data_IF_654563866983
#
_entry.id   IF_654563866983
#
_cell.length_a   1.000
_cell.length_b   1.000
_cell.length_c   1.000
_cell.angle_alpha   90.00
_cell.angle_beta   90.00
_cell.angle_gamma   90.00
#
_symmetry.space_group_name_H-M   'P 1'
#
loop_
_entity.id
_entity.type
_entity.pdbx_description
1 polymer ?
#
# COMPACT_ATOMS: atom_id res chain seq x y z
N UNK A 1 -3.40 0.57 15.45
CA UNK A 1 -4.30 1.72 14.24
C UNK A 1 -3.96 1.07 13.05
N UNK A 2 -4.04 0.77 12.15
CA UNK A 2 -3.46 0.00 11.26
C UNK A 2 -3.28 1.02 9.78
N UNK A 3 -2.55 2.65 9.87
CA UNK A 3 -2.61 3.56 9.36
C UNK A 3 -1.07 3.75 8.72
N UNK A 4 -1.39 3.82 7.49
CA UNK A 4 0.49 4.22 6.77
C UNK A 4 0.21 5.76 6.81
N UNK A 5 1.11 6.03 7.09
CA UNK A 5 1.67 7.81 6.49
C UNK A 5 2.22 7.89 5.21
N UNK A 6 1.37 8.19 4.57
CA UNK A 6 2.40 8.75 2.66
C UNK A 6 3.37 10.49 2.97
N UNK A 7 4.28 10.65 1.77
CA UNK A 7 5.14 11.50 1.84
C UNK A 7 4.18 12.84 1.74
N UNK A 8 3.02 13.14 1.51
CA UNK A 8 2.36 14.44 1.39
C UNK A 8 1.49 14.23 2.89
N UNK A 9 1.84 14.18 3.93
CA UNK A 9 0.75 13.95 4.88
C UNK A 9 -0.33 13.41 5.34
N UNK A 10 -0.50 12.55 4.01
CA UNK A 10 -1.72 11.77 3.43
C UNK A 10 -1.74 10.71 4.91
N UNK A 11 -3.00 9.77 5.33
CA UNK A 11 -2.70 8.99 5.74
C UNK A 11 -3.66 8.22 5.38
N UNK A 12 -3.02 6.93 4.99
CA UNK A 12 -4.05 5.63 4.62
C UNK A 12 -4.60 4.74 6.10
N UNK A 13 -5.54 4.25 6.07
CA UNK A 13 -6.18 3.17 6.59
C UNK A 13 -5.72 1.64 6.36
N UNK A 14 -4.91 1.12 6.16
CA UNK A 14 -4.38 0.04 5.83
C UNK A 14 -5.68 -1.42 6.18
N UNK A 15 -6.32 -0.94 6.97
CA UNK A 15 -7.53 -2.15 7.13
C UNK A 15 -8.98 -2.12 6.38
N UNK A 16 -8.95 -0.87 5.72
CA UNK A 16 -9.30 -0.61 4.29
C UNK A 16 -8.96 -0.80 3.11
N UNK A 17 -8.05 -1.74 3.13
CA UNK A 17 -6.96 -2.31 1.64
C UNK A 17 -7.80 -3.59 1.53
N UNK A 18 -8.05 -3.97 0.84
CA UNK A 18 -8.26 -5.28 0.28
C UNK A 18 -7.10 -5.88 -0.28
N UNK A 19 -6.95 -5.69 -1.53
CA UNK A 19 -5.48 -5.77 -1.82
C UNK A 19 -4.18 -4.65 -2.19
N UNK A 20 -3.12 -5.13 -2.51
CA UNK A 20 -1.97 -4.27 -3.16
C UNK A 20 -1.17 -4.92 -4.37
N UNK A 21 -1.07 -4.64 -5.91
CA UNK A 21 -0.87 -5.21 -6.98
C UNK A 21 0.50 -3.92 -7.02
N UNK A 22 1.80 -4.28 -7.23
CA UNK A 22 3.05 -3.49 -7.21
C UNK A 22 3.24 -4.23 -8.88
N UNK A 23 3.27 -3.23 -9.93
CA UNK A 23 3.95 -2.79 -10.68
C UNK A 23 5.98 -2.23 -10.81
N UNK A 24 6.58 -2.96 -11.33
CA UNK A 24 7.63 -3.34 -11.44
C UNK A 24 8.29 -2.69 -12.68
N UNK A 25 8.28 -1.10 -13.07
CA UNK A 25 8.75 -0.83 -14.14
C UNK A 25 9.70 0.51 -14.07
N UNK A 26 10.03 1.36 -14.82
CA UNK A 26 10.61 2.61 -15.22
C UNK A 26 10.59 3.38 -13.89
N UNK A 27 9.14 3.06 -13.48
CA UNK A 27 9.04 3.84 -12.08
C UNK A 27 8.13 2.72 -11.05
N UNK A 28 8.63 2.85 -10.11
CA UNK A 28 7.18 1.79 -9.39
C UNK A 28 5.95 1.92 -9.07
N UNK A 29 4.96 1.43 -9.40
CA UNK A 29 3.67 1.63 -9.05
C UNK A 29 2.96 0.85 -8.25
N UNK A 30 2.24 1.27 -7.10
CA UNK A 30 0.97 0.20 -6.17
C UNK A 30 0.00 0.67 -6.70
N UNK A 31 -0.63 -0.63 -7.17
CA UNK A 31 -2.32 -0.05 -7.52
C UNK A 31 -3.06 -0.55 -6.04
N UNK A 32 -3.76 0.39 -5.28
CA UNK A 32 -4.06 -0.45 -4.24
C UNK A 32 -5.87 -0.65 -4.31
N UNK A 33 -6.47 -1.56 -4.36
CA UNK A 33 -7.78 -1.84 -4.04
C UNK A 33 -8.46 -2.27 -2.81
N UNK A 34 -8.98 -0.92 -2.57
CA UNK A 34 -9.97 -0.86 -1.29
C UNK A 34 -11.14 -1.63 -1.01
N UNK A 35 -11.83 -2.08 0.22
CA UNK A 35 -12.77 -2.92 0.68
C UNK A 35 -13.93 -2.48 -0.19
N UNK A 36 -14.25 -1.08 -0.92
CA UNK A 36 -15.31 -0.52 -1.25
C UNK A 36 -15.21 -1.09 -2.54
N UNK A 37 -13.88 -1.49 -3.45
CA UNK A 37 -13.69 -1.77 -5.30
C UNK A 37 -13.46 -0.78 -5.29
N UNK A 38 -13.11 0.71 -4.84
CA UNK A 38 -12.44 1.46 -5.67
C UNK A 38 -10.97 1.04 -5.30
N UNK A 39 -10.17 1.87 -6.43
CA UNK A 39 -8.70 1.69 -6.97
C UNK A 39 -8.51 3.03 -6.92
N UNK A 40 -6.48 2.94 -6.25
CA UNK A 40 -6.15 4.52 -5.80
C UNK A 40 -4.49 3.64 -6.89
N UNK A 41 -3.87 4.68 -6.93
CA UNK A 41 -2.30 4.50 -7.73
C UNK A 41 -1.45 4.94 -6.91
N UNK A 42 -0.74 4.64 -6.52
CA UNK A 42 0.50 5.27 -5.41
C UNK A 42 1.71 4.97 -6.23
N UNK A 43 3.16 6.14 -6.17
CA UNK A 43 4.15 5.72 -6.85
C UNK A 43 5.15 6.28 -6.25
N UNK A 44 6.50 5.67 -6.50
CA UNK A 44 7.88 5.82 -6.40
C UNK A 44 8.18 5.80 -4.49
N UNK A 45 8.36 7.14 -4.11
CA UNK A 45 8.67 7.08 -2.25
C UNK A 45 7.18 6.36 -1.93
N UNK A 46 5.93 7.12 -1.95
CA UNK A 46 4.89 6.54 -1.20
C UNK A 46 4.34 4.56 -1.61
N UNK A 47 4.69 4.36 -2.16
CA UNK A 47 5.16 2.77 -2.95
C UNK A 47 5.98 2.15 -1.87
N UNK A 48 7.08 2.43 -1.46
CA UNK A 48 8.08 1.97 -0.38
C UNK A 48 7.48 2.39 0.87
N UNK A 49 6.59 3.34 1.26
CA UNK A 49 5.96 3.50 2.82
C UNK A 49 4.97 2.60 2.93
N UNK A 50 4.45 2.42 1.48
CA UNK A 50 2.94 1.99 1.38
C UNK A 50 3.49 -0.26 1.78
N UNK A 51 4.10 0.09 1.44
CA UNK A 51 5.03 -1.88 1.46
C UNK A 51 5.49 -1.89 2.49
N UNK A 52 6.16 -1.03 3.26
CA UNK A 52 6.76 -1.45 4.85
C UNK A 52 5.67 -1.15 5.51
N UNK A 53 4.54 -0.25 5.49
CA UNK A 53 3.56 -0.26 6.32
C UNK A 53 2.81 -1.72 6.47
N UNK A 54 2.24 -2.04 5.23
CA UNK A 54 1.49 -3.11 4.85
C UNK A 54 2.55 -4.16 4.74
N UNK A 55 3.66 -4.96 4.82
CA UNK A 55 4.60 -6.00 5.28
C UNK A 55 4.56 -6.20 7.14
N UNK A 56 4.56 -5.16 7.60
CA UNK A 56 4.66 -5.22 9.06
C UNK A 56 3.42 -5.57 9.61
N UNK A 57 2.01 -5.54 8.65
CA UNK A 57 0.67 -6.07 9.34
C UNK A 57 0.88 -7.14 8.88
N UNK A 58 1.44 -8.16 7.86
CA UNK A 58 0.97 -8.87 7.04
C UNK A 58 2.39 -9.65 6.49
N UNK A 59 3.33 -9.73 7.96
CA UNK A 59 4.23 -10.81 7.76
C UNK A 59 4.22 -11.88 6.92
N UNK A 60 4.99 -12.16 5.65
CA UNK A 60 4.89 -13.21 5.21
C UNK A 60 4.62 -14.90 5.91
N UNK A 61 3.68 -14.89 6.17
CA UNK A 61 3.09 -15.98 6.59
C UNK A 61 3.81 -17.53 5.86
N UNK A 62 5.58 -18.07 6.30
CA UNK A 62 5.66 -19.14 6.12
C UNK A 62 4.68 -20.04 6.55
N UNK A 63 4.00 -20.24 5.52
CA UNK A 63 3.49 -21.75 5.27
C UNK A 63 3.84 -22.84 4.25
#
# INVERSE_FOLDING_TARGET
>A
MYTCKLSDDHWLNLAQIRSIEIEYGPKTLAKVTWINGDSSIYRDKDVALLMEAWFRLHPRTKV
#
